data_IF_245571150651
#
_entry.id   IF_245571150651
#
_cell.length_a   1.000
_cell.length_b   1.000
_cell.length_c   1.000
_cell.angle_alpha   90.00
_cell.angle_beta   90.00
_cell.angle_gamma   90.00
#
_symmetry.space_group_name_H-M   'P 1'
#
loop_
_entity.id
_entity.type
_entity.pdbx_description
1 polymer ?
#
# COMPACT_ATOMS: atom_id res chain seq x y z
N UNK A 1 13.82 6.35 6.26
CA UNK A 1 13.43 7.35 5.38
C UNK A 1 14.19 7.95 4.36
N UNK A 2 15.06 8.06 4.66
CA UNK A 2 16.47 8.80 3.88
C UNK A 2 16.11 7.62 2.43
N UNK A 3 16.50 6.42 2.64
CA UNK A 3 16.78 5.25 1.67
C UNK A 3 15.43 5.98 0.40
N UNK A 4 14.45 5.64 0.80
CA UNK A 4 13.51 6.03 -0.34
C UNK A 4 13.00 7.05 -0.98
N UNK A 5 13.68 7.99 -0.32
CA UNK A 5 13.82 9.67 -1.08
C UNK A 5 14.89 9.29 -2.15
N UNK A 6 16.09 8.85 -1.60
CA UNK A 6 17.37 9.02 -2.09
C UNK A 6 17.41 8.00 -3.45
N UNK A 7 16.89 6.75 -2.71
CA UNK A 7 16.35 5.77 -4.24
C UNK A 7 14.88 6.22 -5.21
N UNK A 8 14.13 7.44 -5.07
CA UNK A 8 13.49 7.95 -5.87
C UNK A 8 14.06 8.73 -6.64
N UNK A 9 14.70 9.80 -5.63
CA UNK A 9 15.83 10.92 -6.54
C UNK A 9 17.07 9.92 -7.73
N UNK A 10 17.65 9.12 -7.27
CA UNK A 10 18.52 8.49 -8.28
C UNK A 10 17.37 7.45 -9.03
N UNK A 11 16.35 7.27 -8.88
CA UNK A 11 15.45 6.91 -10.05
C UNK A 11 15.00 7.79 -11.14
N UNK A 12 14.85 8.98 -10.55
CA UNK A 12 14.22 9.93 -11.30
C UNK A 12 15.75 10.34 -12.41
N UNK A 13 16.32 11.14 -11.68
CA UNK A 13 18.30 11.42 -12.70
C UNK A 13 17.81 10.02 -13.51
N UNK A 14 17.85 8.81 -13.29
CA UNK A 14 18.43 8.20 -14.42
C UNK A 14 17.10 7.68 -15.43
N UNK A 15 16.19 7.97 -15.18
CA UNK A 15 14.90 7.69 -16.15
C UNK A 15 14.62 9.17 -16.59
N UNK A 16 15.15 10.28 -16.49
CA UNK A 16 15.32 11.86 -17.71
C UNK A 16 15.87 11.67 -18.42
N UNK A 17 16.75 10.51 -18.82
CA UNK A 17 17.82 10.31 -19.89
C UNK A 17 16.89 9.27 -20.84
N UNK A 18 15.75 8.82 -20.55
CA UNK A 18 14.94 7.67 -21.10
C UNK A 18 13.62 8.22 -21.34
N UNK A 19 12.95 9.33 -20.37
CA UNK A 19 12.03 10.11 -20.39
C UNK A 19 11.47 11.23 -21.34
N UNK A 20 10.18 11.15 -21.81
CA UNK A 20 10.27 12.89 -22.55
C UNK A 20 9.22 13.36 -21.46
N UNK A 21 9.52 14.10 -20.74
CA UNK A 21 8.60 14.78 -19.65
C UNK A 21 7.72 15.54 -20.23
N UNK A 22 7.50 16.31 -21.13
CA UNK A 22 7.08 17.10 -21.86
C UNK A 22 5.60 16.68 -22.54
N UNK A 23 5.62 15.38 -22.53
CA UNK A 23 4.02 14.66 -23.28
C UNK A 23 3.24 14.66 -22.13
N UNK A 24 3.61 14.54 -21.01
CA UNK A 24 2.26 14.77 -19.94
C UNK A 24 1.67 15.90 -19.70
N UNK A 25 0.18 15.78 -19.69
CA UNK A 25 -0.33 16.90 -18.83
C UNK A 25 0.45 17.25 -17.91
N UNK A 26 -0.10 18.37 -17.45
CA UNK A 26 -0.09 19.35 -16.12
C UNK A 26 -0.93 18.48 -14.87
N UNK A 27 -2.08 17.61 -15.04
CA UNK A 27 -3.09 17.11 -14.33
C UNK A 27 -2.10 15.96 -13.50
N UNK A 28 -1.40 15.43 -14.98
CA UNK A 28 -0.65 14.18 -14.66
C UNK A 28 0.48 14.39 -13.22
N UNK A 29 1.29 15.52 -13.87
CA UNK A 29 2.51 15.94 -12.77
C UNK A 29 1.37 16.02 -11.20
N UNK A 30 0.36 16.88 -11.60
CA UNK A 30 -0.28 17.46 -9.71
C UNK A 30 -0.88 15.65 -9.66
N UNK A 31 -1.33 15.07 -10.11
CA UNK A 31 -1.39 13.79 -9.28
C UNK A 31 -0.37 13.21 -8.65
N UNK A 32 0.95 12.70 -9.49
CA UNK A 32 2.22 12.16 -8.99
C UNK A 32 2.79 12.63 -7.96
N UNK A 33 2.43 13.87 -7.87
CA UNK A 33 3.40 14.96 -7.19
C UNK A 33 2.32 14.60 -6.06
N UNK A 34 1.01 14.73 -5.57
CA UNK A 34 0.17 14.86 -4.63
C UNK A 34 0.27 12.72 -3.91
N UNK A 35 0.05 12.35 -4.65
CA UNK A 35 0.51 10.36 -4.50
C UNK A 35 2.05 10.57 -3.80
N UNK A 36 2.94 11.31 -4.16
CA UNK A 36 4.49 11.03 -4.00
C UNK A 36 5.02 12.14 -2.72
N UNK A 37 3.91 13.27 -2.47
CA UNK A 37 4.41 14.44 -1.44
C UNK A 37 3.19 14.25 -0.01
N UNK A 38 1.95 13.38 -0.28
CA UNK A 38 0.87 13.32 0.79
C UNK A 38 0.64 12.42 0.86
N UNK A 39 0.18 11.26 -0.19
CA UNK A 39 -0.39 10.14 -0.14
C UNK A 39 0.23 9.33 0.67
N UNK A 40 2.06 8.74 0.03
CA UNK A 40 3.19 8.13 0.35
C UNK A 40 3.77 8.51 1.82
N UNK A 41 4.30 9.11 1.87
CA UNK A 41 4.71 9.41 3.39
C UNK A 41 3.75 9.62 4.61
N UNK A 42 2.24 10.25 4.57
CA UNK A 42 1.14 9.92 5.48
C UNK A 42 1.04 8.16 5.78
N UNK A 43 1.23 7.79 4.82
CA UNK A 43 0.67 5.83 5.26
C UNK A 43 1.99 5.78 5.56
N UNK A 44 2.84 5.49 5.32
CA UNK A 44 4.59 5.21 6.07
C UNK A 44 4.50 6.27 7.56
N UNK A 45 4.04 7.53 7.71
CA UNK A 45 3.73 8.14 9.26
C UNK A 45 3.16 7.21 10.64
N UNK A 46 1.96 7.04 9.09
CA UNK A 46 0.95 6.04 10.16
C UNK A 46 1.23 4.71 10.29
N UNK A 47 1.74 3.79 9.06
CA UNK A 47 2.56 2.55 9.57
C UNK A 47 3.48 2.44 10.83
N UNK A 48 4.13 3.66 10.62
CA UNK A 48 5.32 4.00 11.84
C UNK A 48 4.30 3.93 13.19
N UNK A 49 3.49 5.24 13.19
CA UNK A 49 2.87 5.46 14.46
C UNK A 49 1.80 3.92 15.25
N UNK A 50 1.58 2.95 13.70
CA UNK A 50 0.57 1.51 14.27
C UNK A 50 1.56 0.71 14.87
N UNK A 51 3.12 0.67 15.08
CA UNK A 51 4.17 -0.11 15.37
C UNK A 51 4.24 0.46 17.16
N UNK A 52 3.63 1.27 17.38
CA UNK A 52 3.91 2.20 18.63
C UNK A 52 2.66 1.39 19.46
N UNK A 53 1.60 1.07 18.87
CA UNK A 53 -0.08 1.20 19.93
C UNK A 53 -0.31 -0.70 19.56
N UNK A 54 0.42 -1.05 18.99
CA UNK A 54 -0.13 -2.57 18.59
C UNK A 54 1.13 -3.20 18.45
N UNK A 55 1.04 -4.78 18.43
CA UNK A 55 1.86 -5.56 18.73
C UNK A 55 2.36 -5.64 17.18
N UNK A 56 3.57 -6.23 17.11
CA UNK A 56 4.62 -6.54 15.57
C UNK A 56 3.60 -7.29 14.55
N UNK A 57 2.94 -8.39 15.13
CA UNK A 57 1.78 -9.63 14.59
C UNK A 57 1.19 -8.57 14.01
N UNK A 58 0.21 -7.56 15.13
CA UNK A 58 -1.06 -7.16 14.46
C UNK A 58 -0.92 -6.13 13.28
N UNK A 59 0.18 -5.69 13.56
CA UNK A 59 0.68 -4.31 12.50
C UNK A 59 1.29 -5.39 11.29
N UNK A 60 1.45 -6.31 11.44
CA UNK A 60 1.93 -6.89 10.16
C UNK A 60 1.10 -7.53 9.12
N UNK A 61 -0.36 -7.84 10.20
CA UNK A 61 -1.57 -8.58 9.82
C UNK A 61 -2.60 -7.35 8.68
N UNK A 62 -2.36 -5.86 9.72
CA UNK A 62 -3.07 -5.00 8.82
C UNK A 62 -2.55 -4.50 7.88
N UNK A 63 -1.24 -4.63 7.77
CA UNK A 63 -0.58 -3.95 6.14
C UNK A 63 -0.58 -4.90 4.95
N UNK A 64 -0.61 -6.55 5.72
CA UNK A 64 -1.39 -7.57 4.37
C UNK A 64 -2.72 -7.42 4.29
N UNK A 65 -4.31 -7.04 5.30
CA UNK A 65 -5.14 -6.10 4.67
C UNK A 65 -5.48 -5.37 4.21
N UNK A 66 -4.30 -4.48 4.04
CA UNK A 66 -4.37 -3.22 3.03
C UNK A 66 -4.41 -3.77 1.63
N UNK A 67 -3.04 -4.74 1.09
CA UNK A 67 -3.02 -5.51 0.31
C UNK A 67 -4.26 -5.59 -0.57
N UNK A 68 -5.03 -6.49 0.38
CA UNK A 68 -6.23 -7.19 0.28
C UNK A 68 -7.00 -6.07 -0.45
N UNK A 69 -7.45 -5.23 0.68
CA UNK A 69 -7.93 -3.98 0.13
C UNK A 69 -8.10 -3.38 -1.25
N UNK A 70 -6.30 -3.17 -1.62
CA UNK A 70 -5.86 -2.44 -2.63
C UNK A 70 -7.02 -3.29 -4.00
N UNK A 71 -6.87 -3.73 -4.42
CA UNK A 71 -7.74 -4.57 -5.59
C UNK A 71 -9.09 -4.32 -5.58
N UNK A 72 -9.99 -4.38 -4.24
CA UNK A 72 -11.21 -4.15 -3.73
C UNK A 72 -11.22 -2.93 -3.93
N UNK A 73 -10.79 -1.83 -3.98
CA UNK A 73 -10.95 -0.34 -4.40
C UNK A 73 -10.74 -0.02 -5.11
N UNK A 74 -9.77 -0.44 -5.95
CA UNK A 74 -9.39 -0.48 -7.62
C UNK A 74 -11.37 -0.88 -8.92
N UNK A 75 -11.60 -1.86 -8.04
CA UNK A 75 -12.69 -2.30 -8.55
C UNK A 75 -13.85 -1.33 -8.38
N UNK A 76 -13.98 -0.41 -7.17
CA UNK A 76 -14.87 -0.09 -7.19
C UNK A 76 -15.06 1.31 -7.69
N UNK A 77 -13.80 1.89 -7.78
CA UNK A 77 -13.38 3.20 -8.42
C UNK A 77 -13.49 3.38 -9.32
N UNK A 78 -12.47 2.26 -10.29
CA UNK A 78 -11.88 2.00 -11.39
C UNK A 78 -12.73 1.11 -12.11
N UNK A 79 -12.79 0.50 -11.90
CA UNK A 79 -13.77 -1.10 -12.62
C UNK A 79 -12.98 -1.89 -12.68
N UNK A 80 -11.42 -1.80 -12.00
CA UNK A 80 -10.60 -2.89 -12.49
C UNK A 80 -11.13 -4.06 -12.11
N UNK A 81 -11.19 -5.52 -13.32
CA UNK A 81 -11.49 -6.39 -12.23
C UNK A 81 -10.51 -7.44 -12.04
N UNK A 82 -10.60 -7.74 -10.42
CA UNK A 82 -9.01 -8.47 -10.00
C UNK A 82 -9.04 -9.76 -10.70
N UNK A 83 -7.29 -9.97 -11.22
CA UNK A 83 -7.65 -11.46 -11.44
C UNK A 83 -7.77 -12.47 -10.47
N UNK A 84 -8.02 -13.43 -11.52
CA UNK A 84 -8.39 -14.90 -10.68
C UNK A 84 -7.04 -15.40 -8.88
N UNK A 85 -6.10 -14.96 -9.18
CA UNK A 85 -4.72 -15.02 -8.45
C UNK A 85 -5.02 -13.89 -7.47
N UNK A 86 -5.20 -12.74 -7.73
CA UNK A 86 -5.42 -11.95 -6.67
C UNK A 86 -6.41 -11.91 -5.58
N UNK A 87 -8.22 -12.38 -6.36
CA UNK A 87 -8.87 -13.27 -5.23
C UNK A 87 -8.43 -14.60 -4.65
N UNK A 88 -7.98 -15.69 -5.32
CA UNK A 88 -7.44 -16.35 -4.43
C UNK A 88 -6.18 -16.11 -3.23
N UNK A 89 -5.42 -15.15 -3.76
CA UNK A 89 -4.18 -14.92 -2.39
C UNK A 89 -5.21 -13.77 -1.28
N UNK A 90 -5.87 -12.88 -1.98
CA UNK A 90 -6.79 -12.30 -1.07
C UNK A 90 -7.85 -13.11 -0.01
N UNK A 91 -8.15 -14.05 -0.39
CA UNK A 91 -9.37 -14.89 -0.11
C UNK A 91 -8.44 -15.88 1.27
N UNK A 92 -6.80 -15.91 0.60
CA UNK A 92 -6.42 -16.66 1.55
C UNK A 92 -5.53 -15.93 3.12
N UNK A 93 -5.40 -14.56 2.81
CA UNK A 93 -4.57 -13.60 4.19
C UNK A 93 -6.01 -13.22 4.94
N UNK A 94 -7.50 -13.15 4.32
CA UNK A 94 -8.69 -13.24 4.76
C UNK A 94 -8.80 -13.86 6.02
N UNK A 95 -8.55 -15.44 5.23
CA UNK A 95 -9.49 -16.54 6.43
C UNK A 95 -7.97 -16.99 7.32
N UNK A 96 -6.68 -16.71 6.87
CA UNK A 96 -5.23 -16.08 8.02
C UNK A 96 -5.94 -15.43 9.06
N UNK A 97 -6.37 -14.04 8.82
CA UNK A 97 -6.74 -13.28 10.01
C UNK A 97 -7.47 -13.47 10.49
N UNK A 98 -8.86 -13.91 9.64
CA UNK A 98 -10.05 -14.02 10.55
C UNK A 98 -9.72 -15.43 11.99
N UNK A 99 -8.93 -16.39 11.36
CA UNK A 99 -8.43 -17.89 12.20
C UNK A 99 -7.58 -17.27 13.27
N UNK A 100 -6.73 -16.36 12.88
CA UNK A 100 -6.15 -15.50 13.72
C UNK A 100 -6.52 -14.85 15.81
N UNK A 101 -7.71 -14.04 14.35
CA UNK A 101 -8.04 -13.27 15.55
C UNK A 101 -9.30 -13.88 16.46
N UNK A 102 -9.67 -14.82 15.51
CA UNK A 102 -10.76 -15.78 16.41
C UNK A 102 -9.79 -16.67 17.88
N UNK A 103 -8.35 -16.99 17.32
CA UNK A 103 -7.44 -17.74 18.19
C UNK A 103 -7.38 -16.78 19.52
N UNK A 104 -6.91 -15.54 18.86
CA UNK A 104 -6.84 -14.43 20.19
C UNK A 104 -8.04 -14.02 20.88
N UNK A 105 -8.99 -13.88 20.53
CA UNK A 105 -10.40 -13.43 21.43
C UNK A 105 -10.58 -14.88 22.06
N UNK A 106 -10.17 -16.31 22.02
CA UNK A 106 -11.06 -17.12 22.91
C UNK A 106 -9.21 -17.18 23.76
N UNK A 107 -8.31 -16.96 24.15
CA UNK A 107 -7.09 -17.03 24.77
C UNK A 107 -7.55 -16.38 26.08
N UNK A 108 -8.21 -15.02 25.22
CA UNK A 108 -8.63 -13.67 26.39
C UNK A 108 -9.92 -13.58 27.24
N UNK A 109 -10.70 -14.42 26.98
CA UNK A 109 -11.75 -14.75 27.65
C UNK A 109 -11.80 -16.30 28.19
#
# INVERSE_FOLDING_TARGET
MGAVGVGGFLLAVTMFFFTEPSTFSMNTWLIMGAMGLVTAPFGRVLSMVATRYATATEVSMTLMLETVLAPIWAYIFFTEVPGANSLAGGAIILVTIIAYTLHLTREAG
#
